data_IF_424099454586
#
_entry.id   IF_424099454586
#
_cell.length_a   1.000
_cell.length_b   1.000
_cell.length_c   1.000
_cell.angle_alpha   90.00
_cell.angle_beta   90.00
_cell.angle_gamma   90.00
#
_symmetry.space_group_name_H-M   'P 1'
#
loop_
_entity.id
_entity.type
_entity.pdbx_description
1 polymer ?
#
# COMPACT_ATOMS: atom_id res chain seq x y z
N UNK A 1 9.21 10.08 13.90
CA UNK A 1 9.47 11.68 13.46
C UNK A 1 9.04 11.57 11.57
N UNK A 2 9.94 10.89 11.14
CA UNK A 2 9.90 10.74 9.46
C UNK A 2 8.20 10.49 8.67
N UNK A 3 7.36 9.64 9.44
CA UNK A 3 6.18 9.63 9.56
C UNK A 3 5.12 10.44 9.48
N UNK A 4 5.57 11.42 10.64
CA UNK A 4 4.82 12.66 10.96
C UNK A 4 5.29 13.28 9.54
N UNK A 5 6.38 13.76 9.69
CA UNK A 5 6.90 14.83 8.04
C UNK A 5 6.59 13.98 6.61
N UNK A 6 6.41 12.80 6.64
CA UNK A 6 5.89 12.02 5.40
C UNK A 6 4.23 12.53 5.07
N UNK A 7 3.31 12.28 5.84
CA UNK A 7 2.29 12.24 5.92
C UNK A 7 1.58 14.27 5.99
N UNK A 8 2.32 14.90 6.82
CA UNK A 8 2.41 16.15 6.43
C UNK A 8 2.15 16.56 5.03
N UNK A 9 3.33 16.58 4.46
CA UNK A 9 3.56 16.51 2.56
C UNK A 9 2.56 15.82 2.33
N UNK A 10 2.05 14.66 2.14
CA UNK A 10 1.01 13.78 1.09
C UNK A 10 -0.11 15.34 1.58
N UNK A 11 -0.29 15.24 2.70
CA UNK A 11 -1.88 16.43 2.97
C UNK A 11 -1.48 17.76 2.17
N UNK A 12 -0.59 17.69 2.25
CA UNK A 12 -0.18 19.32 1.00
C UNK A 12 -0.60 18.68 -0.30
N UNK A 13 -0.25 17.47 -1.10
CA UNK A 13 -0.66 17.24 -2.38
C UNK A 13 -2.12 16.85 -2.59
N UNK A 14 -2.83 16.56 -1.77
CA UNK A 14 -4.77 17.04 -1.83
C UNK A 14 -4.83 18.36 -2.15
N UNK A 15 -5.11 18.35 -3.72
CA UNK A 15 -5.91 19.49 -4.14
C UNK A 15 -7.43 19.88 -4.51
N UNK A 16 -7.88 18.75 -4.21
CA UNK A 16 -9.64 18.11 -4.39
C UNK A 16 -10.15 18.07 -2.62
N UNK A 17 -11.37 18.82 -3.06
CA UNK A 17 -12.19 18.35 -1.63
C UNK A 17 -11.60 18.15 -0.34
N UNK A 18 -10.59 19.71 0.02
CA UNK A 18 -9.88 19.04 1.25
C UNK A 18 -10.61 19.30 2.38
N UNK A 19 -12.01 19.86 2.33
CA UNK A 19 -12.59 19.84 3.44
C UNK A 19 -12.73 17.93 3.88
N UNK A 20 -13.41 17.65 2.72
CA UNK A 20 -13.47 16.06 2.94
C UNK A 20 -11.68 15.00 3.24
N UNK A 21 -11.16 15.34 2.31
CA UNK A 21 -10.04 14.30 2.38
C UNK A 21 -8.59 15.45 3.13
N UNK A 22 -9.09 16.41 4.41
CA UNK A 22 -8.05 16.92 5.46
C UNK A 22 -7.34 15.93 6.21
N UNK A 23 -6.46 15.51 5.90
CA UNK A 23 -5.22 14.41 6.41
C UNK A 23 -4.26 15.12 7.59
N UNK A 24 -4.87 14.95 9.05
CA UNK A 24 -4.72 15.35 10.59
C UNK A 24 -3.76 14.19 11.50
N UNK A 25 -2.96 14.12 10.33
CA UNK A 25 -2.08 12.37 10.91
C UNK A 25 -2.77 11.35 10.95
N UNK A 26 -2.07 10.24 11.13
CA UNK A 26 -2.52 8.56 10.29
C UNK A 26 -3.24 7.84 12.13
N UNK A 27 -4.97 7.89 11.88
CA UNK A 27 -5.09 7.02 12.35
C UNK A 27 -5.88 5.74 11.35
N UNK A 28 -5.84 4.71 12.16
CA UNK A 28 -6.22 3.77 11.29
C UNK A 28 -7.29 2.40 12.25
N UNK A 29 -7.22 2.19 13.33
CA UNK A 29 -8.07 1.30 14.51
C UNK A 29 -8.92 2.10 15.29
N UNK A 30 -10.18 2.43 14.98
CA UNK A 30 -10.90 2.46 13.37
C UNK A 30 -10.13 3.85 12.76
N UNK A 31 -10.28 3.64 11.01
CA UNK A 31 -10.06 4.72 10.69
C UNK A 31 -11.29 6.13 11.22
N UNK A 32 -10.77 6.96 11.25
CA UNK A 32 -12.00 8.22 11.67
C UNK A 32 -11.99 9.30 10.71
N UNK A 33 -11.51 9.38 9.76
CA UNK A 33 -12.07 10.41 8.40
C UNK A 33 -11.81 9.78 7.05
N UNK A 34 -12.22 10.06 5.49
CA UNK A 34 -12.52 9.39 4.69
C UNK A 34 -10.86 8.95 4.18
N UNK A 35 -9.96 10.20 4.35
CA UNK A 35 -8.96 9.19 3.65
C UNK A 35 -8.07 8.24 4.93
N UNK A 36 -7.90 8.41 5.81
CA UNK A 36 -7.67 7.09 6.51
C UNK A 36 -8.28 6.14 6.18
N UNK A 37 -9.11 5.91 5.87
CA UNK A 37 -10.20 5.16 5.31
C UNK A 37 -10.16 4.26 4.04
N UNK A 38 -9.76 5.59 3.11
CA UNK A 38 -8.89 5.17 1.93
C UNK A 38 -7.96 4.98 1.76
N UNK A 39 -6.68 4.94 2.72
CA UNK A 39 -5.08 4.43 2.78
C UNK A 39 -5.19 2.96 3.82
N UNK A 40 -6.18 2.96 4.29
CA UNK A 40 -6.14 1.66 4.86
C UNK A 40 -6.58 0.28 4.07
N UNK A 41 -7.85 0.74 3.26
CA UNK A 41 -8.12 -0.42 2.27
C UNK A 41 -6.96 -0.39 1.34
N UNK A 42 -6.35 0.63 0.42
CA UNK A 42 -5.37 0.36 -0.21
C UNK A 42 -3.77 -0.28 0.41
N UNK A 43 -3.85 0.34 1.89
CA UNK A 43 -2.39 -0.75 2.65
C UNK A 43 -3.08 -2.47 2.77
N UNK A 44 -4.44 -2.46 2.57
CA UNK A 44 -4.66 -4.07 2.84
C UNK A 44 -5.06 -4.89 1.50
N UNK A 45 -4.93 -3.97 0.54
CA UNK A 45 -4.90 -4.54 -1.27
C UNK A 45 -3.20 -5.11 -1.32
N UNK A 46 -2.54 -3.74 -1.28
CA UNK A 46 -1.26 -3.90 -0.89
C UNK A 46 -0.52 -4.98 -0.26
N UNK A 47 -0.81 -5.32 0.95
CA UNK A 47 -0.48 -6.09 1.80
C UNK A 47 -0.99 -7.60 1.09
N UNK A 48 -2.03 -7.42 0.65
CA UNK A 48 -2.56 -9.16 0.45
C UNK A 48 -1.25 -9.57 -1.27
N UNK A 49 -1.03 -8.63 -1.41
CA UNK A 49 -0.54 -9.01 -2.84
C UNK A 49 1.12 -9.34 -2.52
N UNK A 50 1.57 -8.37 -1.33
CA UNK A 50 2.99 -8.59 -0.65
C UNK A 50 2.86 -10.54 -0.25
N UNK A 51 1.55 -10.66 0.82
CA UNK A 51 2.24 -11.99 1.11
C UNK A 51 1.65 -13.07 0.51
N UNK A 52 0.43 -12.65 -0.80
CA UNK A 52 0.50 -13.78 -1.96
C UNK A 52 2.02 -13.82 -2.80
N UNK A 53 2.22 -12.90 -2.75
CA UNK A 53 3.69 -13.01 -3.38
C UNK A 53 5.04 -13.76 -2.25
N UNK A 54 5.32 -13.39 -1.15
CA UNK A 54 5.63 -14.66 -0.24
C UNK A 54 5.08 -15.72 -0.48
N UNK A 55 4.30 -16.19 -0.08
CA UNK A 55 3.69 -17.74 0.36
C UNK A 55 4.15 -18.14 -1.77
N UNK A 56 4.04 -17.27 -2.77
CA UNK A 56 4.13 -17.80 -4.34
C UNK A 56 5.48 -18.41 -4.49
N UNK A 57 6.56 -17.78 -3.65
CA UNK A 57 8.03 -18.34 -3.46
C UNK A 57 8.20 -19.44 -2.49
N UNK A 58 7.78 -19.80 -1.39
CA UNK A 58 7.78 -20.73 -0.53
C UNK A 58 8.17 -19.90 0.36
N UNK A 59 8.09 -18.61 0.73
CA UNK A 59 8.53 -18.03 2.70
C UNK A 59 6.95 -17.49 2.95
N UNK A 60 7.17 -17.89 4.38
CA UNK A 60 6.29 -17.69 5.52
C UNK A 60 6.28 -16.32 5.43
N UNK A 61 4.69 -15.63 4.86
CA UNK A 61 4.46 -14.47 5.74
C UNK A 61 4.38 -13.69 6.83
N UNK A 62 4.59 -14.60 7.90
CA UNK A 62 4.57 -14.21 9.24
C UNK A 62 5.73 -13.99 9.87
N UNK A 63 7.14 -14.34 8.81
CA UNK A 63 8.38 -14.57 9.25
C UNK A 63 8.74 -12.96 9.31
N UNK A 64 8.65 -12.41 9.90
CA UNK A 64 9.32 -11.14 9.31
C UNK A 64 11.05 -10.16 9.88
N UNK A 65 11.19 -9.76 9.47
CA UNK A 65 12.56 -8.99 9.74
C UNK A 65 12.50 -7.67 10.77
N UNK A 66 11.36 -6.95 10.47
CA UNK A 66 11.63 -5.26 10.38
C UNK A 66 10.06 -5.34 11.74
N UNK A 67 8.96 -6.00 11.48
CA UNK A 67 8.08 -6.22 12.30
C UNK A 67 8.19 -7.35 13.15
N UNK A 68 8.02 -6.99 14.38
CA UNK A 68 7.60 -7.98 15.59
C UNK A 68 6.93 -9.15 15.20
N UNK A 69 7.23 -10.30 15.46
CA UNK A 69 6.42 -11.28 15.22
C UNK A 69 5.23 -11.63 16.26
N UNK A 70 4.03 -11.67 15.65
CA UNK A 70 2.85 -12.00 16.62
C UNK A 70 1.94 -13.00 16.01
N UNK A 71 1.03 -13.93 16.34
CA UNK A 71 0.33 -14.54 16.23
C UNK A 71 -0.61 -13.97 15.23
N UNK A 72 -0.58 -14.22 14.10
CA UNK A 72 -2.11 -13.93 13.14
C UNK A 72 -1.34 -12.61 12.39
N UNK A 73 -0.12 -12.16 12.55
CA UNK A 73 0.36 -11.17 11.89
C UNK A 73 1.03 -11.56 10.73
N UNK A 74 1.23 -11.09 9.14
CA UNK A 74 1.42 -11.16 8.39
C UNK A 74 3.05 -10.46 8.59
N UNK A 75 4.19 -10.06 9.41
CA UNK A 75 5.15 -9.36 9.67
C UNK A 75 6.02 -9.40 8.49
N UNK A 76 6.54 -10.44 8.00
CA UNK A 76 7.38 -10.02 6.31
C UNK A 76 6.06 -9.79 5.04
N UNK A 77 5.07 -9.98 4.95
CA UNK A 77 3.93 -9.04 3.69
C UNK A 77 4.09 -7.52 4.32
N UNK A 78 4.24 -7.24 6.15
CA UNK A 78 4.09 -6.02 5.98
C UNK A 78 5.82 -5.75 6.13
N UNK A 79 6.61 -5.75 6.00
CA UNK A 79 8.11 -5.61 5.69
C UNK A 79 7.96 -5.28 4.16
N UNK A 80 7.56 -6.03 2.88
CA UNK A 80 7.64 -6.24 1.79
C UNK A 80 6.82 -4.72 1.40
N UNK A 81 5.71 -4.97 2.38
CA UNK A 81 4.92 -3.46 1.94
C UNK A 81 5.70 -2.32 2.15
N UNK A 82 6.24 -2.11 2.95
CA UNK A 82 7.51 -0.59 3.17
C UNK A 82 7.36 -0.22 1.76
N UNK A 83 8.11 -0.88 0.97
CA UNK A 83 9.29 -0.76 -0.22
C UNK A 83 7.90 -0.24 -1.36
N UNK A 84 6.53 -0.93 -1.21
CA UNK A 84 5.55 -0.59 -1.95
C UNK A 84 4.83 0.45 -1.85
N UNK A 85 4.15 0.80 -0.30
CA UNK A 85 2.76 1.57 -0.09
C UNK A 85 3.52 3.02 -0.87
N UNK A 86 4.28 3.70 -1.00
CA UNK A 86 3.99 4.79 -1.58
C UNK A 86 3.68 5.47 -3.12
N UNK A 87 3.87 3.52 -3.72
CA UNK A 87 4.03 3.27 -5.34
C UNK A 87 2.49 3.12 -5.60
N UNK A 88 2.25 1.67 -4.72
CA UNK A 88 1.20 1.26 -5.15
C UNK A 88 -0.10 1.88 -4.21
N UNK A 89 0.01 2.34 -3.26
CA UNK A 89 -1.18 2.55 -2.39
C UNK A 89 -1.36 4.50 -2.28
N UNK A 90 -0.40 4.82 -1.80
CA UNK A 90 -0.54 6.36 -1.72
C UNK A 90 -0.10 7.38 -2.78
N UNK A 91 0.13 6.72 -4.04
CA UNK A 91 0.16 7.58 -5.33
C UNK A 91 -1.05 7.44 -5.72
N UNK A 92 -2.02 6.59 -5.67
CA UNK A 92 -3.37 5.70 -6.12
C UNK A 92 -3.89 6.51 -5.16
N UNK A 93 -4.21 6.77 -3.83
CA UNK A 93 -5.09 7.40 -2.89
C UNK A 93 -5.19 9.11 -3.60
N UNK A 94 -4.44 9.80 -4.17
CA UNK A 94 -4.34 10.93 -4.37
C UNK A 94 -4.50 11.37 -5.70
N UNK A 95 -4.28 10.05 -6.64
CA UNK A 95 -4.55 10.13 -8.03
C UNK A 95 -6.49 10.07 -7.52
N UNK A 96 -7.26 9.46 -6.90
CA UNK A 96 -8.20 9.27 -7.11
C UNK A 96 -8.72 10.70 -6.18
N UNK A 97 -8.38 10.94 -5.45
CA UNK A 97 -8.98 11.97 -4.84
C UNK A 97 -8.96 13.63 -5.80
N UNK A 98 -7.63 13.35 -6.19
CA UNK A 98 -7.60 14.68 -7.37
C UNK A 98 -8.21 14.40 -8.79
N UNK A 99 -8.41 13.61 -8.79
CA UNK A 99 -9.39 13.27 -10.08
C UNK A 99 -11.22 13.37 -9.75
N UNK A 100 -11.29 13.32 -8.51
CA UNK A 100 -12.72 13.37 -8.34
C UNK A 100 -13.26 11.61 -8.20
N UNK A 101 -12.53 10.50 -8.47
CA UNK A 101 -12.84 9.58 -8.58
C UNK A 101 -13.67 8.64 -7.16
N UNK A 102 -12.53 9.40 -6.49
CA UNK A 102 -13.12 8.84 -4.73
C UNK A 102 -13.59 10.33 -4.46
N UNK A 103 -14.86 10.44 -3.87
CA UNK A 103 -15.52 11.72 -3.09
C UNK A 103 -16.34 11.55 -1.79
N UNK A 104 -16.61 12.30 -1.18
CA UNK A 104 -17.56 12.42 0.17
C UNK A 104 -18.52 11.32 -0.01
N UNK A 105 -19.04 10.88 -1.09
CA UNK A 105 -20.43 10.35 -1.34
C UNK A 105 -19.86 9.25 -1.47
N UNK A 106 -18.72 8.32 -1.20
CA UNK A 106 -18.18 7.07 -1.23
C UNK A 106 -17.74 6.61 0.35
N UNK A 107 -18.35 7.01 1.37
CA UNK A 107 -17.59 7.16 2.50
C UNK A 107 -18.89 7.46 3.44
N UNK A 108 -19.01 6.45 4.39
CA UNK A 108 -19.78 6.45 5.63
C UNK A 108 -19.49 6.54 6.82
N UNK A 109 -19.93 7.31 8.24
CA UNK A 109 -19.38 7.65 9.32
C UNK A 109 -20.60 6.61 10.02
N UNK A 110 -19.81 5.68 10.79
CA UNK A 110 -20.74 4.40 11.22
C UNK A 110 -20.81 5.46 13.05
N UNK A 111 -21.67 4.87 13.82
CA UNK A 111 -21.63 5.19 15.32
C UNK A 111 -20.28 4.70 16.04
N UNK A 112 -19.67 5.26 16.92
CA UNK A 112 -18.92 6.09 17.15
C UNK A 112 -17.46 5.79 16.27
N UNK A 113 -17.95 6.79 15.31
CA UNK A 113 -16.96 7.62 14.59
C UNK A 113 -15.78 7.51 13.72
N UNK A 114 -16.21 5.74 13.36
CA UNK A 114 -15.36 5.10 12.41
C UNK A 114 -15.96 5.47 11.14
N UNK A 115 -15.41 5.89 9.87
CA UNK A 115 -15.26 6.00 8.90
C UNK A 115 -14.90 4.70 7.79
N UNK A 116 -16.30 4.33 6.80
CA UNK A 116 -15.85 3.13 6.09
C UNK A 116 -16.32 3.80 4.44
N UNK A 117 -15.22 2.93 3.81
CA UNK A 117 -15.82 2.89 1.92
C UNK A 117 -16.77 1.94 1.82
N UNK A 118 -18.21 2.70 1.53
CA UNK A 118 -19.28 1.92 0.79
C UNK A 118 -18.99 1.30 0.00
N UNK A 119 -19.78 0.60 -0.74
CA UNK A 119 -19.09 -0.44 -1.64
C UNK A 119 -19.55 -0.21 -3.45
N UNK A 120 -19.81 0.87 -3.34
CA UNK A 120 -19.86 1.51 -5.05
C UNK A 120 -18.51 2.20 -4.86
N UNK A 121 -17.59 3.13 -3.66
CA UNK A 121 -16.17 3.03 -3.43
C UNK A 121 -15.58 2.56 -3.28
N UNK A 122 -15.65 1.16 -2.71
CA UNK A 122 -14.50 -0.03 -2.73
C UNK A 122 -14.56 -0.27 -4.19
N UNK A 123 -15.88 -0.37 -5.08
CA UNK A 123 -15.42 -1.05 -6.22
C UNK A 123 -14.49 -0.04 -7.35
N UNK A 124 -14.64 1.15 -6.94
CA UNK A 124 -14.26 2.04 -7.76
C UNK A 124 -12.44 2.51 -7.22
N UNK A 125 -12.02 1.80 -6.13
CA UNK A 125 -10.71 1.68 -5.46
C UNK A 125 -9.96 0.10 -6.32
N UNK A 126 -10.68 -0.92 -5.81
CA UNK A 126 -10.49 -1.94 -6.44
C UNK A 126 -10.22 -1.77 -7.89
N UNK A 127 -10.85 -1.21 -8.67
CA UNK A 127 -10.78 -1.63 -10.12
C UNK A 127 -9.58 -0.69 -10.44
N UNK A 128 -9.73 0.93 -9.89
CA UNK A 128 -8.41 1.55 -10.17
C UNK A 128 -6.83 0.92 -9.60
N UNK A 129 -6.97 -0.02 -8.79
CA UNK A 129 -5.82 -0.61 -7.98
C UNK A 129 -5.62 -1.54 -8.77
N UNK A 130 -6.55 -2.56 -9.13
CA UNK A 130 -6.17 -3.54 -10.79
C UNK A 130 -5.76 -2.67 -11.96
N UNK A 131 -6.22 -1.59 -12.43
CA UNK A 131 -5.40 -0.98 -13.45
C UNK A 131 -4.03 -0.50 -12.96
N UNK A 132 -3.72 0.28 -11.99
CA UNK A 132 -2.87 0.77 -11.32
C UNK A 132 -1.76 -0.67 -11.46
N UNK A 133 -2.16 -2.20 -11.15
CA UNK A 133 -1.11 -2.80 -11.15
C UNK A 133 -0.18 -3.57 -12.50
N UNK A 134 -1.60 -2.86 -13.59
CA UNK A 134 -0.79 -3.10 -15.04
C UNK A 134 -0.30 -2.08 -15.84
N UNK A 135 0.38 -0.77 -15.08
CA UNK A 135 0.79 -0.18 -15.43
C UNK A 135 2.82 -0.55 -15.52
N UNK A 136 3.28 -0.31 -16.65
CA UNK A 136 4.12 -0.99 -16.79
C UNK A 136 5.40 0.25 -16.00
N UNK A 137 6.51 -0.46 -15.97
CA UNK A 137 7.36 0.08 -14.93
C UNK A 137 9.16 -0.46 -15.22
N UNK A 138 9.62 0.45 -15.38
CA UNK A 138 11.50 -0.74 -15.11
C UNK A 138 11.94 -0.81 -13.59
N UNK A 139 11.81 -2.09 -13.49
CA UNK A 139 12.30 -2.74 -12.30
C UNK A 139 13.87 -2.05 -11.92
N UNK A 140 13.96 -1.50 -11.03
CA UNK A 140 15.11 -0.49 -10.90
C UNK A 140 16.49 -1.38 -10.54
N UNK A 141 16.42 -2.63 -9.98
CA UNK A 141 17.47 -3.58 -9.42
C UNK A 141 17.85 -4.55 -11.12
N UNK A 142 16.76 -4.33 -11.69
CA UNK A 142 16.46 -5.87 -12.58
C UNK A 142 17.11 -5.20 -14.03
N UNK A 143 16.60 -3.62 -14.02
CA UNK A 143 16.59 -3.10 -15.43
C UNK A 143 15.79 -3.77 -16.44
N UNK A 144 14.91 -3.84 -16.16
CA UNK A 144 13.43 -5.23 -17.03
C UNK A 144 12.50 -4.45 -16.58
N UNK A 145 11.38 -4.31 -17.63
CA UNK A 145 9.74 -3.77 -17.95
C UNK A 145 8.87 -4.94 -17.45
N UNK A 146 8.58 -4.62 -16.40
CA UNK A 146 7.47 -5.04 -15.93
C UNK A 146 6.22 -4.31 -15.48
N UNK A 147 4.87 -5.62 -15.37
CA UNK A 147 3.11 -4.55 -14.77
C UNK A 147 4.04 -4.70 -13.09
N UNK A 148 3.70 -3.63 -12.85
CA UNK A 148 3.78 -2.89 -10.88
C UNK A 148 3.34 -3.91 -10.61
N UNK A 149 2.35 -4.63 -10.79
CA UNK A 149 1.80 -5.63 -10.05
C UNK A 149 2.76 -6.90 -9.81
N UNK A 150 3.80 -7.11 -10.28
CA UNK A 150 4.75 -8.66 -10.46
C UNK A 150 5.61 -7.88 -9.39
N UNK A 151 5.72 -6.84 -9.10
CA UNK A 151 6.95 -6.52 -8.02
C UNK A 151 7.51 -6.86 -6.73
N UNK A 152 5.76 -6.90 -5.94
CA UNK A 152 5.94 -7.81 -5.00
C UNK A 152 6.40 -9.26 -5.08
N UNK A 153 5.90 -9.88 -5.81
CA UNK A 153 6.31 -11.50 -5.73
C UNK A 153 8.09 -11.46 -6.21
N UNK A 154 8.37 -10.54 -7.51
CA UNK A 154 9.82 -10.28 -8.09
C UNK A 154 10.69 -10.12 -6.40
N UNK A 155 10.23 -8.95 -5.77
CA UNK A 155 10.60 -8.53 -4.49
C UNK A 155 11.00 -9.60 -3.55
N UNK A 156 9.80 -10.60 -3.08
CA UNK A 156 9.60 -11.63 -2.94
C UNK A 156 10.58 -13.06 -2.90
N UNK A 157 10.51 -12.85 -4.14
CA UNK A 157 11.65 -13.93 -5.09
C UNK A 157 13.23 -13.41 -4.50
N UNK A 158 13.27 -12.31 -4.88
CA UNK A 158 14.88 -11.71 -4.41
C UNK A 158 15.14 -12.09 -3.07
N UNK A 159 14.16 -11.47 -1.88
CA UNK A 159 14.77 -11.52 -0.59
C UNK A 159 14.62 -13.49 -0.17
N UNK A 160 14.03 -14.55 -1.05
CA UNK A 160 13.91 -16.02 -0.86
C UNK A 160 15.42 -16.39 -1.49
N UNK A 161 16.06 -15.71 -2.63
CA UNK A 161 17.48 -15.62 -2.74
C UNK A 161 18.50 -15.22 -2.18
N UNK A 162 18.40 -14.28 -1.75
CA UNK A 162 19.26 -13.41 -0.33
C UNK A 162 19.16 -14.68 0.84
N UNK A 163 18.09 -15.33 1.33
CA UNK A 163 18.18 -16.27 2.58
C UNK A 163 18.85 -17.40 2.44
N UNK A 164 18.82 -17.91 0.72
CA UNK A 164 19.58 -19.13 0.10
C UNK A 164 21.04 -18.75 0.17
N UNK A 165 21.81 -17.66 0.18
CA UNK A 165 22.87 -16.95 -0.04
C UNK A 165 23.09 -16.90 -1.63
N UNK A 166 21.97 -16.74 -2.43
CA UNK A 166 22.26 -17.09 -3.86
C UNK A 166 22.83 -15.55 -4.42
N UNK A 167 22.66 -14.34 -3.62
CA UNK A 167 22.16 -12.52 -3.08
C UNK A 167 23.08 -12.94 -2.07
N UNK A 168 24.23 -12.39 -2.36
CA UNK A 168 25.02 -11.43 -1.05
C UNK A 168 24.24 -10.28 -0.13
N UNK A 169 23.64 -9.57 -0.85
CA UNK A 169 22.17 -8.60 -0.32
C UNK A 169 20.94 -8.36 -0.83
N UNK A 170 19.81 -8.30 -0.01
CA UNK A 170 18.53 -8.05 -0.40
C UNK A 170 18.63 -6.90 -1.00
N UNK A 171 18.15 -6.73 -2.40
CA UNK A 171 18.35 -5.45 -3.13
C UNK A 171 16.80 -4.40 -3.22
N UNK A 172 16.77 -3.53 -2.02
CA UNK A 172 15.45 -3.05 -1.89
C UNK A 172 14.76 -2.36 -3.33
N UNK A 173 13.71 -2.51 -3.50
CA UNK A 173 13.05 -1.67 -4.41
C UNK A 173 12.39 -0.13 -3.96
N UNK A 174 13.89 0.46 -4.53
CA UNK A 174 14.01 2.22 -5.13
C UNK A 174 13.47 2.97 -5.85
N UNK A 175 12.36 2.72 -6.09
CA UNK A 175 11.67 3.57 -7.53
C UNK A 175 11.58 4.61 -7.36
N UNK A 176 12.33 5.53 -8.24
CA UNK A 176 12.57 6.86 -8.45
C UNK A 176 11.24 7.86 -9.51
#
# INVERSE_FOLDING_TARGET
ESARSYFSTFDRMIREDRDTFKLDGRNRRPPLDPINALLSFLYALTLNDCVAGAEGVGLDPQMGFLHALRPGRAALGLDLMEELRSVMADRLALTLINRRQITAKHFVKRPGGAVHLEDDGRKEVIVAYQKRKQEEITHPVLDQKMPLGLVPHIQARLLARTLRGDLEAYPPFLYR
#
